data_IF_700129205758
#
_entry.id   IF_700129205758
#
_cell.length_a   1.000
_cell.length_b   1.000
_cell.length_c   1.000
_cell.angle_alpha   90.00
_cell.angle_beta   90.00
_cell.angle_gamma   90.00
#
_symmetry.space_group_name_H-M   'P 1'
#
loop_
_entity.id
_entity.type
_entity.pdbx_description
1 polymer ?
#
# COMPACT_ATOMS: atom_id res chain seq x y z
N UNK A 1 -4.36 13.49 -3.84
CA UNK A 1 -4.87 12.21 -2.74
C UNK A 1 -6.27 11.94 -3.41
N UNK A 2 -7.10 10.25 -2.73
CA UNK A 2 -7.88 10.11 -3.37
C UNK A 2 -9.14 10.13 -2.28
N UNK A 3 -10.25 10.79 -2.75
CA UNK A 3 -11.25 11.10 -1.25
C UNK A 3 -12.45 9.91 -1.28
N UNK A 4 -12.42 9.16 -2.30
CA UNK A 4 -13.99 8.57 -2.45
C UNK A 4 -13.70 7.95 -3.99
N UNK A 5 -13.83 6.54 -3.43
CA UNK A 5 -13.72 5.40 -4.49
C UNK A 5 -15.71 5.05 -4.22
N UNK A 6 -16.09 4.71 -5.72
CA UNK A 6 -16.91 3.82 -6.04
C UNK A 6 -17.29 2.80 -6.87
N UNK A 7 -17.79 1.26 -6.29
CA UNK A 7 -17.65 0.24 -7.20
C UNK A 7 -19.09 0.01 -7.00
N UNK A 8 -18.93 -0.31 -8.31
CA UNK A 8 -20.58 -1.03 -8.71
C UNK A 8 -20.04 -2.68 -9.37
N UNK A 9 -20.89 -3.84 -9.20
CA UNK A 9 -20.86 -4.72 -9.86
C UNK A 9 -19.54 -4.97 -10.44
N UNK A 10 -18.17 -4.45 -9.55
CA UNK A 10 -17.07 -4.88 -9.65
C UNK A 10 -16.19 -5.57 -8.74
N UNK A 11 -16.53 -7.23 -9.69
CA UNK A 11 -15.36 -8.01 -8.63
C UNK A 11 -16.20 -8.73 -7.26
N UNK A 12 -16.29 -8.82 -6.65
CA UNK A 12 -17.16 -8.81 -5.66
C UNK A 12 -17.98 -7.87 -5.17
N UNK A 13 -17.88 -6.68 -5.08
CA UNK A 13 -18.73 -6.01 -4.83
C UNK A 13 -19.55 -5.30 -5.69
N UNK A 14 -21.29 -5.26 -5.00
CA UNK A 14 -22.35 -5.25 -5.69
C UNK A 14 -22.64 -3.50 -6.00
N UNK A 15 -22.71 -2.86 -5.14
CA UNK A 15 -23.17 -1.34 -4.81
C UNK A 15 -22.17 -0.99 -3.18
N UNK A 16 -20.80 -0.39 -3.38
CA UNK A 16 -20.18 0.23 -2.28
C UNK A 16 -19.64 1.39 -2.58
N UNK A 17 -19.22 2.19 -1.75
CA UNK A 17 -18.86 3.84 -1.66
C UNK A 17 -17.82 3.78 -0.40
N UNK A 18 -16.89 4.52 -0.56
CA UNK A 18 -16.18 4.20 0.41
C UNK A 18 -15.55 5.84 0.06
N UNK A 19 -15.41 6.52 1.15
CA UNK A 19 -14.94 7.97 1.70
C UNK A 19 -13.73 7.70 2.32
N UNK A 20 -12.39 8.20 1.79
CA UNK A 20 -11.21 8.04 2.65
C UNK A 20 -11.03 9.26 3.31
N UNK A 21 -9.99 9.50 4.92
CA UNK A 21 -9.77 9.62 5.32
C UNK A 21 -8.07 10.77 4.45
N UNK A 22 -7.99 11.28 4.94
CA UNK A 22 -6.60 12.56 4.30
C UNK A 22 -5.21 11.93 4.69
N UNK A 23 -5.32 11.37 6.04
CA UNK A 23 -4.66 10.32 6.49
C UNK A 23 -4.40 8.97 6.77
N UNK A 24 -4.75 8.05 7.90
CA UNK A 24 -4.50 6.74 7.41
C UNK A 24 -6.23 6.07 7.58
N UNK A 25 -6.24 5.28 6.55
CA UNK A 25 -7.29 4.38 6.28
C UNK A 25 -7.34 2.81 6.13
N UNK A 26 -7.69 1.94 7.14
CA UNK A 26 -7.81 0.82 7.73
C UNK A 26 -8.99 -0.20 6.81
N UNK A 27 -8.36 -0.66 5.92
CA UNK A 27 -9.70 -1.96 5.56
C UNK A 27 -9.45 -3.25 6.13
N UNK A 28 -10.16 -3.55 6.93
CA UNK A 28 -10.44 -4.57 7.12
C UNK A 28 -11.83 -5.65 7.30
N UNK A 29 -11.44 -7.19 6.82
CA UNK A 29 -12.30 -7.83 6.78
C UNK A 29 -11.54 -9.28 6.75
N UNK A 30 -12.58 -10.49 6.45
CA UNK A 30 -11.78 -11.40 6.36
C UNK A 30 -11.44 -12.08 5.24
N UNK A 31 -10.97 -13.09 4.84
CA UNK A 31 -10.16 -13.26 3.55
C UNK A 31 -11.54 -13.91 2.66
N UNK A 32 -11.37 -13.15 1.07
CA UNK A 32 -12.39 -13.09 0.17
C UNK A 32 -13.13 -12.04 0.08
N UNK A 33 -13.38 -11.09 1.08
CA UNK A 33 -14.28 -10.31 1.30
C UNK A 33 -13.97 -8.79 0.50
N UNK A 34 -12.57 -9.17 -0.27
CA UNK A 34 -12.62 -8.14 -1.42
C UNK A 34 -11.39 -7.25 -1.38
N UNK A 35 -10.89 -6.84 0.28
CA UNK A 35 -9.74 -6.23 1.02
C UNK A 35 -8.55 -5.69 -0.37
N UNK A 36 -8.18 -6.51 -0.65
CA UNK A 36 -7.12 -6.23 -1.93
C UNK A 36 -7.54 -6.13 -3.28
N UNK A 37 -8.78 -6.36 -3.26
CA UNK A 37 -9.68 -5.69 -4.44
C UNK A 37 -9.97 -4.08 -4.35
N UNK A 38 -10.49 -4.04 -3.68
CA UNK A 38 -10.92 -2.49 -3.46
C UNK A 38 -9.01 -1.86 -3.50
N UNK A 39 -8.44 -1.92 -2.71
CA UNK A 39 -6.91 -1.30 -2.59
C UNK A 39 -6.26 -1.30 -3.94
N UNK A 40 -6.62 -2.51 -4.86
CA UNK A 40 -5.92 -2.44 -6.24
C UNK A 40 -6.55 -1.40 -7.01
N UNK A 41 -8.13 -1.48 -7.06
CA UNK A 41 -8.89 -0.37 -7.68
C UNK A 41 -8.76 0.79 -7.36
N UNK A 42 -8.52 1.34 -6.29
CA UNK A 42 -8.14 2.41 -5.52
C UNK A 42 -6.60 2.90 -6.43
N UNK A 43 -5.96 1.81 -6.25
CA UNK A 43 -4.22 2.19 -6.99
C UNK A 43 -4.51 2.47 -8.27
N UNK A 44 -4.98 1.44 -9.08
CA UNK A 44 -5.12 1.72 -10.36
C UNK A 44 -5.82 2.83 -10.86
N UNK A 45 -6.86 3.31 -10.56
CA UNK A 45 -7.16 4.89 -10.21
C UNK A 45 -6.44 6.27 -9.86
N UNK A 46 -5.36 5.78 -8.79
CA UNK A 46 -4.65 6.54 -8.68
C UNK A 46 -2.89 6.76 -9.43
N UNK A 47 -3.31 5.79 -10.10
CA UNK A 47 -1.96 5.42 -10.92
C UNK A 47 -1.83 5.52 -12.56
N UNK A 48 -2.74 4.87 -13.32
CA UNK A 48 -3.01 4.89 -14.77
C UNK A 48 -2.86 6.40 -15.19
N UNK A 49 -3.06 7.54 -14.56
CA UNK A 49 -2.45 8.83 -15.41
C UNK A 49 -0.86 9.29 -15.51
N UNK A 50 -0.52 8.33 -14.59
CA UNK A 50 1.17 9.11 -14.61
C UNK A 50 1.87 8.88 -15.58
N UNK A 51 1.56 8.30 -16.28
CA UNK A 51 2.11 7.92 -17.89
C UNK A 51 1.31 9.23 -18.91
N UNK A 52 0.62 9.61 -18.68
CA UNK A 52 -0.06 10.78 -19.38
C UNK A 52 0.06 12.30 -19.15
N UNK A 53 0.39 12.28 -17.78
CA UNK A 53 0.53 13.82 -17.33
C UNK A 53 1.63 14.69 -18.07
N UNK A 54 2.45 14.66 -19.01
CA UNK A 54 3.71 14.88 -19.58
C UNK A 54 3.04 15.56 -20.88
N UNK A 55 1.82 15.67 -21.44
CA UNK A 55 1.46 15.73 -22.40
C UNK A 55 0.53 16.93 -22.32
N UNK A 56 0.92 18.26 -23.23
CA UNK A 56 -0.32 19.21 -23.33
C UNK A 56 -1.92 18.84 -23.45
N UNK A 57 -1.85 18.06 -24.61
CA UNK A 57 -3.59 17.55 -24.84
C UNK A 57 -3.36 16.37 -24.55
N UNK A 58 -4.45 15.85 -23.84
CA UNK A 58 -4.81 14.34 -23.85
C UNK A 58 -6.11 13.87 -24.18
N UNK A 59 -6.46 12.64 -25.14
CA UNK A 59 -7.59 12.45 -25.70
C UNK A 59 -8.21 11.72 -24.46
N UNK A 60 -9.21 11.71 -24.85
CA UNK A 60 -10.46 10.40 -24.20
C UNK A 60 -10.12 9.19 -24.37
N UNK A 61 -9.22 8.61 -25.89
CA UNK A 61 -8.59 7.41 -26.30
C UNK A 61 -7.85 7.33 -25.43
N UNK A 62 -6.38 8.10 -25.20
CA UNK A 62 -5.27 8.06 -24.32
C UNK A 62 -5.67 7.46 -22.84
N UNK A 63 -6.79 8.16 -21.94
CA UNK A 63 -6.95 8.16 -20.68
C UNK A 63 -8.00 6.56 -21.00
N UNK A 64 -8.97 6.35 -21.88
CA UNK A 64 -9.41 4.83 -22.22
C UNK A 64 -8.07 3.70 -22.07
N UNK A 65 -7.50 3.77 -22.88
CA UNK A 65 -6.56 3.42 -23.22
C UNK A 65 -5.17 2.57 -22.30
N UNK A 66 -4.89 3.87 -21.27
CA UNK A 66 -3.90 3.91 -20.09
C UNK A 66 -4.85 3.34 -18.45
N UNK A 67 -5.97 3.82 -18.58
CA UNK A 67 -6.91 2.75 -17.59
C UNK A 67 -7.12 1.35 -17.93
N UNK A 68 -7.33 0.55 -18.82
CA UNK A 68 -7.91 -0.15 -19.46
C UNK A 68 -6.36 -0.91 -19.34
N UNK A 69 -5.28 -0.69 -19.79
CA UNK A 69 -4.33 -1.48 -19.96
C UNK A 69 -3.73 -1.54 -17.98
N UNK A 70 -3.96 0.18 -17.01
CA UNK A 70 -3.66 -0.11 -15.73
C UNK A 70 -4.12 -1.85 -15.00
N UNK A 71 -5.69 -1.65 -15.36
CA UNK A 71 -6.94 -2.32 -14.49
C UNK A 71 -6.40 -3.95 -15.32
N UNK A 72 -5.86 -4.21 -16.51
CA UNK A 72 -5.99 -5.34 -16.70
C UNK A 72 -4.29 -6.07 -16.62
N UNK A 73 -3.34 -4.99 -16.13
CA UNK A 73 -2.14 -5.54 -15.87
C UNK A 73 -2.27 -5.55 -14.14
N UNK A 74 -3.02 -5.02 -13.25
CA UNK A 74 -3.16 -5.12 -12.15
C UNK A 74 -4.01 -6.22 -11.47
N UNK A 75 -5.02 -6.79 -12.31
CA UNK A 75 -6.09 -7.67 -11.89
C UNK A 75 -5.35 -8.94 -12.49
N UNK A 76 -5.01 -8.98 -13.51
CA UNK A 76 -4.15 -10.00 -14.82
C UNK A 76 -5.68 -10.73 -14.71
N UNK A 77 -6.82 -10.87 -14.97
CA UNK A 77 -8.07 -11.50 -14.97
C UNK A 77 -8.28 -12.71 -16.19
N UNK A 78 -8.96 -13.22 -16.16
CA UNK A 78 -8.69 -14.72 -17.33
C UNK A 78 -8.62 -14.32 -18.43
N UNK A 79 -7.90 -14.53 -19.22
CA UNK A 79 -8.00 -14.33 -20.88
C UNK A 79 -7.43 -13.14 -21.11
N UNK A 80 -7.20 -11.89 -20.54
CA UNK A 80 -7.35 -10.79 -19.93
C UNK A 80 -7.99 -10.16 -20.85
N UNK A 81 -9.10 -10.23 -20.19
CA UNK A 81 -10.62 -9.89 -20.47
C UNK A 81 -11.09 -8.79 -19.47
N UNK A 82 -11.39 -7.39 -19.73
CA UNK A 82 -11.83 -6.53 -18.65
C UNK A 82 -13.24 -7.21 -18.51
N UNK A 83 -14.14 -7.51 -19.03
CA UNK A 83 -15.47 -7.84 -18.69
C UNK A 83 -15.48 -9.69 -17.63
N UNK A 84 -14.48 -9.64 -17.70
CA UNK A 84 -14.04 -11.06 -16.63
C UNK A 84 -14.21 -10.25 -15.25
N UNK A 85 -13.35 -8.81 -15.01
CA UNK A 85 -13.78 -8.13 -13.37
C UNK A 85 -15.55 -7.65 -13.16
N UNK A 86 -16.27 -8.14 -14.35
CA UNK A 86 -17.60 -7.77 -13.51
C UNK A 86 -17.98 -8.72 -12.49
N UNK A 87 -19.04 -8.78 -11.36
CA UNK A 87 -19.49 -9.50 -10.82
C UNK A 87 -20.30 -10.46 -11.62
N UNK A 88 -20.40 -11.50 -10.70
CA UNK A 88 -20.45 -13.06 -11.63
C UNK A 88 -22.18 -12.40 -11.27
N UNK A 89 -23.08 -13.55 -12.19
CA UNK A 89 -24.77 -13.31 -11.94
C UNK A 89 -25.36 -12.19 -12.10
N UNK A 90 -24.85 -11.05 -12.33
CA UNK A 90 -25.50 -9.72 -12.59
C UNK A 90 -25.42 -9.39 -13.92
N UNK A 91 -26.61 -8.88 -14.83
CA UNK A 91 -26.78 -8.31 -15.90
C UNK A 91 -26.30 -7.15 -16.18
N UNK A 92 -26.53 -5.98 -14.91
CA UNK A 92 -26.09 -4.79 -14.76
C UNK A 92 -24.40 -4.36 -15.62
N UNK A 93 -23.79 -3.37 -15.71
CA UNK A 93 -22.35 -3.06 -15.74
C UNK A 93 -21.82 -2.90 -14.89
N UNK A 94 -20.67 -3.13 -14.96
CA UNK A 94 -19.73 -2.89 -14.06
C UNK A 94 -19.68 -1.08 -13.93
N UNK A 95 -19.33 -0.65 -13.21
CA UNK A 95 -18.92 0.94 -12.87
C UNK A 95 -18.13 1.14 -11.60
N UNK A 96 -16.71 1.81 -11.95
CA UNK A 96 -16.07 2.52 -11.20
C UNK A 96 -15.48 3.94 -10.84
N UNK A 97 -16.26 4.78 -9.90
CA UNK A 97 -15.55 5.95 -10.01
C UNK A 97 -14.32 6.44 -8.85
N UNK A 98 -13.71 7.14 -9.23
CA UNK A 98 -12.99 7.81 -8.38
C UNK A 98 -12.65 9.27 -8.34
N UNK A 99 -12.85 9.51 -7.03
CA UNK A 99 -12.62 11.53 -6.98
C UNK A 99 -11.76 11.59 -6.20
N UNK A 100 -11.16 12.95 -6.66
CA UNK A 100 -9.82 13.13 -6.03
C UNK A 100 -9.57 14.58 -5.11
N UNK A 101 -8.83 15.30 -4.24
CA UNK A 101 -8.20 16.45 -3.69
C UNK A 101 -8.16 17.46 -5.03
N UNK A 102 -8.60 18.31 -4.98
CA UNK A 102 -8.82 19.65 -5.83
C UNK A 102 -9.78 19.15 -7.03
N UNK A 103 -10.49 18.12 -6.61
CA UNK A 103 -11.92 18.62 -7.71
C UNK A 103 -11.72 17.55 -8.83
N UNK A 104 -10.39 16.85 -9.07
CA UNK A 104 -10.27 15.65 -10.19
C UNK A 104 -10.80 15.00 -10.20
N UNK A 105 -11.90 13.87 -10.78
CA UNK A 105 -12.03 12.65 -10.76
C UNK A 105 -12.61 11.64 -12.26
N UNK A 106 -12.55 10.52 -12.05
CA UNK A 106 -12.92 9.80 -13.13
C UNK A 106 -13.97 8.73 -13.24
N UNK A 107 -14.97 8.07 -14.23
CA UNK A 107 -16.01 7.50 -13.86
C UNK A 107 -16.08 6.17 -15.29
N UNK A 108 -16.07 5.47 -14.61
CA UNK A 108 -15.45 4.35 -16.02
C UNK A 108 -16.31 2.88 -15.85
N UNK A 109 -17.35 2.60 -17.03
CA UNK A 109 -18.18 1.79 -17.02
C UNK A 109 -17.40 0.08 -17.99
N UNK A 110 -18.05 -0.85 -18.09
CA UNK A 110 -18.02 -1.80 -19.06
C UNK A 110 -18.72 -2.91 -18.16
N UNK A 111 -18.91 -3.65 -19.51
CA UNK A 111 -20.04 -5.28 -19.74
C UNK A 111 -19.28 -6.60 -19.87
N UNK A 112 -19.85 -7.25 -19.67
CA UNK A 112 -19.22 -8.93 -19.66
C UNK A 112 -18.45 -8.69 -21.14
N UNK A 113 -18.07 -8.39 -22.05
CA UNK A 113 -18.13 -8.53 -23.58
C UNK A 113 -17.01 -7.52 -23.69
N UNK A 114 -16.90 -6.27 -23.51
CA UNK A 114 -15.72 -4.97 -23.02
C UNK A 114 -14.58 -5.36 -23.23
N UNK A 115 -13.64 -5.28 -23.85
CA UNK A 115 -11.97 -5.21 -24.18
C UNK A 115 -11.75 -4.32 -23.71
N UNK A 116 -12.30 -2.75 -23.59
CA UNK A 116 -11.63 -1.76 -22.89
C UNK A 116 -12.76 -1.03 -22.19
N UNK A 117 -12.69 -0.16 -20.98
CA UNK A 117 -13.60 0.89 -20.43
C UNK A 117 -14.13 1.52 -21.44
N UNK A 118 -15.42 2.45 -21.07
CA UNK A 118 -16.35 3.37 -21.66
C UNK A 118 -15.81 4.55 -20.07
N UNK A 119 -15.22 5.45 -20.97
CA UNK A 119 -15.30 6.60 -19.76
C UNK A 119 -16.60 7.54 -19.89
N UNK A 120 -17.48 7.19 -18.31
CA UNK A 120 -18.41 7.76 -17.97
C UNK A 120 -18.71 9.32 -17.48
N UNK A 121 -17.14 9.56 -17.59
CA UNK A 121 -16.93 11.30 -16.63
C UNK A 121 -15.45 11.18 -16.52
N UNK A 122 -14.68 12.28 -17.10
CA UNK A 122 -13.33 12.93 -17.21
C UNK A 122 -13.73 14.27 -16.28
N UNK A 123 -13.10 14.52 -15.02
CA UNK A 123 -13.06 15.78 -14.30
C UNK A 123 -11.83 16.01 -14.04
N UNK A 124 -10.84 16.64 -15.13
CA UNK A 124 -9.41 17.09 -15.48
C UNK A 124 -8.62 15.78 -14.83
N UNK A 125 -8.56 14.70 -15.53
CA UNK A 125 -8.08 13.05 -14.62
C UNK A 125 -6.36 13.01 -14.91
N UNK A 126 -6.46 13.54 -16.04
CA UNK A 126 -4.94 13.55 -17.05
C UNK A 126 -4.01 14.36 -16.15
N UNK A 127 -4.72 15.77 -15.38
CA UNK A 127 -3.61 16.56 -14.18
C UNK A 127 -3.68 16.00 -13.03
N UNK A 128 -3.84 14.73 -12.74
CA UNK A 128 -3.89 14.32 -11.46
C UNK A 128 -2.03 13.90 -11.07
N UNK A 129 -1.20 14.99 -10.23
CA UNK A 129 0.00 14.50 -10.49
C UNK A 129 0.56 13.67 -9.49
N UNK A 130 -0.51 13.39 -8.58
CA UNK A 130 0.11 12.55 -7.72
C UNK A 130 0.84 11.38 -7.93
N UNK A 131 2.20 10.33 -7.64
CA UNK A 131 2.64 9.03 -7.51
C UNK A 131 1.80 8.13 -7.27
N UNK A 132 0.93 7.09 -7.04
CA UNK A 132 0.79 6.15 -5.23
C UNK A 132 1.57 5.62 -5.58
N UNK A 133 2.13 4.39 -4.95
CA UNK A 133 2.52 3.01 -4.00
C UNK A 133 2.03 2.36 -3.76
N UNK A 134 1.84 1.11 -4.14
CA UNK A 134 1.73 0.06 -4.21
C UNK A 134 2.44 -0.90 -3.13
N UNK A 135 2.48 -1.43 -2.03
CA UNK A 135 3.28 -2.68 -1.49
C UNK A 135 2.24 -3.54 -1.36
N UNK A 136 3.07 -4.76 -2.67
CA UNK A 136 1.89 -6.01 -1.76
C UNK A 136 2.33 -6.60 -1.09
N UNK A 137 1.66 -7.89 -0.80
CA UNK A 137 1.56 -8.99 0.29
C UNK A 137 3.24 -9.56 0.25
N UNK A 138 3.13 -9.97 -1.24
CA UNK A 138 4.87 -10.34 -0.79
C UNK A 138 5.68 -9.57 -1.10
N UNK A 139 6.64 -9.97 -0.66
CA UNK A 139 8.13 -8.98 -0.96
C UNK A 139 8.51 -9.20 -1.81
N UNK A 140 9.29 -8.27 -2.08
CA UNK A 140 9.96 -7.87 -3.45
C UNK A 140 11.55 -7.85 -3.31
N UNK A 141 12.29 -7.72 -2.61
CA UNK A 141 13.66 -7.81 -2.08
C UNK A 141 14.16 -8.70 -2.71
N UNK A 142 14.10 -9.75 -2.39
CA UNK A 142 14.73 -10.98 -2.95
C UNK A 142 14.49 -11.09 -4.79
N UNK A 143 13.52 -9.93 -5.04
CA UNK A 143 13.33 -10.84 -6.75
C UNK A 143 13.48 -9.61 -7.63
N UNK A 144 13.97 -8.27 -6.61
CA UNK A 144 14.31 -6.96 -7.39
C UNK A 144 15.47 -7.04 -8.51
N UNK A 145 16.08 -7.79 -8.57
CA UNK A 145 17.47 -8.04 -9.64
C UNK A 145 16.94 -8.22 -10.79
N UNK A 146 15.61 -9.26 -10.54
CA UNK A 146 15.02 -9.64 -12.06
C UNK A 146 14.36 -8.46 -12.69
N UNK A 147 13.73 -8.06 -12.06
CA UNK A 147 13.18 -6.31 -12.98
C UNK A 147 13.73 -5.12 -13.13
N UNK A 148 15.00 -5.04 -12.81
CA UNK A 148 16.22 -4.35 -13.57
C UNK A 148 16.78 -4.86 -14.43
N UNK A 149 16.87 -6.36 -14.73
CA UNK A 149 18.00 -7.15 -15.29
C UNK A 149 17.15 -6.97 -16.85
N UNK A 150 17.87 -6.20 -17.73
CA UNK A 150 17.92 -6.31 -19.16
C UNK A 150 17.78 -7.32 -20.37
N UNK A 151 18.50 -8.32 -19.11
CA UNK A 151 19.03 -9.85 -19.52
C UNK A 151 17.39 -10.63 -19.74
N UNK A 152 16.99 -10.71 -18.62
CA UNK A 152 15.05 -10.75 -18.50
C UNK A 152 14.28 -10.60 -19.04
N UNK A 153 13.82 -11.82 -19.89
CA UNK A 153 12.37 -11.30 -21.09
C UNK A 153 11.42 -10.69 -19.83
N UNK A 154 10.99 -9.86 -19.56
CA UNK A 154 9.78 -8.92 -19.36
C UNK A 154 8.66 -10.04 -18.85
N UNK A 155 8.36 -10.40 -20.20
CA UNK A 155 7.48 -11.66 -20.77
C UNK A 155 7.42 -13.15 -19.66
N UNK A 156 8.36 -12.76 -19.20
CA UNK A 156 8.41 -14.26 -18.10
C UNK A 156 7.93 -13.46 -16.75
N UNK A 157 8.47 -12.54 -16.50
CA UNK A 157 8.07 -11.92 -14.96
C UNK A 157 6.33 -11.48 -14.83
N UNK A 158 5.91 -11.35 -16.41
CA UNK A 158 4.62 -11.01 -16.03
C UNK A 158 4.06 -12.05 -16.05
N UNK A 159 4.08 -13.41 -16.39
CA UNK A 159 3.43 -14.71 -15.75
C UNK A 159 3.36 -14.60 -14.25
N UNK A 160 4.07 -14.06 -13.54
CA UNK A 160 4.07 -14.46 -11.83
C UNK A 160 3.96 -13.30 -10.95
N UNK A 161 4.13 -12.28 -11.37
CA UNK A 161 3.63 -10.95 -10.78
C UNK A 161 2.78 -9.91 -11.74
N UNK A 162 1.98 -9.21 -11.02
CA UNK A 162 0.96 -8.46 -11.82
C UNK A 162 1.59 -6.94 -11.27
N UNK A 163 1.49 -5.89 -12.52
CA UNK A 163 1.79 -4.48 -12.34
C UNK A 163 2.53 -3.92 -11.04
N UNK A 164 1.42 -4.23 -10.07
CA UNK A 164 1.94 -3.09 -8.95
C UNK A 164 3.69 -3.75 -8.56
N UNK A 165 4.03 -5.07 -8.43
CA UNK A 165 4.94 -5.57 -8.33
C UNK A 165 5.95 -4.44 -9.36
N UNK A 166 6.40 -4.20 -10.35
CA UNK A 166 6.30 -3.80 -11.78
C UNK A 166 6.82 -2.12 -11.50
N UNK A 167 5.70 -1.44 -10.62
CA UNK A 167 5.31 -0.36 -10.46
C UNK A 167 6.70 0.28 -9.01
N UNK A 168 6.72 -1.16 -8.06
CA UNK A 168 7.07 -1.03 -6.91
C UNK A 168 8.72 -1.29 -7.15
N UNK A 169 9.25 -2.30 -8.17
CA UNK A 169 10.12 -2.42 -8.71
C UNK A 169 11.26 -1.20 -9.22
N UNK A 170 10.71 -0.45 -9.92
CA UNK A 170 10.58 0.57 -10.52
C UNK A 170 11.06 1.99 -9.92
N UNK A 171 10.24 1.94 -8.79
CA UNK A 171 10.56 2.91 -7.54
C UNK A 171 11.64 2.41 -6.55
N UNK A 172 12.15 0.91 -6.16
CA UNK A 172 12.81 0.84 -5.54
C UNK A 172 14.50 0.77 -5.91
N UNK A 173 14.52 0.51 -7.79
CA UNK A 173 15.91 0.74 -8.30
C UNK A 173 15.64 2.21 -9.03
N UNK A 174 14.91 3.02 -8.14
CA UNK A 174 15.17 4.46 -8.74
C UNK A 174 16.53 4.96 -8.01
N UNK A 175 17.77 5.70 -8.97
CA UNK A 175 18.84 6.32 -8.07
C UNK A 175 18.48 7.68 -8.30
N UNK A 176 18.24 8.25 -7.05
CA UNK A 176 17.91 9.75 -7.07
C UNK A 176 19.19 10.46 -6.08
N UNK A 177 19.52 11.71 -6.65
CA UNK A 177 20.42 12.56 -6.12
C UNK A 177 19.97 13.44 -4.59
N UNK A 178 18.59 13.05 -4.75
CA UNK A 178 18.09 13.84 -3.73
C UNK A 178 18.02 13.27 -2.50
N UNK A 179 18.26 13.99 -1.21
CA UNK A 179 18.27 13.32 0.16
C UNK A 179 16.90 13.44 0.81
N UNK A 180 16.78 12.64 1.56
CA UNK A 180 15.39 12.51 2.04
C UNK A 180 15.57 14.22 3.03
N UNK A 181 14.62 14.64 3.67
CA UNK A 181 13.86 15.84 4.43
C UNK A 181 13.95 15.51 5.69
N UNK A 182 14.43 16.58 6.66
CA UNK A 182 14.88 16.20 8.30
C UNK A 182 14.13 14.90 8.76
N UNK A 183 12.90 15.17 8.73
CA UNK A 183 11.63 14.13 9.67
C UNK A 183 11.61 12.92 8.70
N UNK A 184 11.90 13.01 7.45
CA UNK A 184 11.73 11.24 6.81
C UNK A 184 13.49 10.55 7.33
N UNK A 185 14.73 11.84 7.34
CA UNK A 185 15.42 11.08 7.78
C UNK A 185 15.75 10.31 9.04
N UNK A 186 15.01 11.29 10.23
CA UNK A 186 14.72 10.63 11.39
C UNK A 186 14.19 9.24 11.45
N UNK A 187 13.31 9.21 10.54
CA UNK A 187 12.29 7.95 10.64
C UNK A 187 13.11 6.91 9.41
N UNK A 188 13.91 7.37 8.91
CA UNK A 188 14.98 6.19 7.90
C UNK A 188 15.94 6.06 9.32
N UNK A 189 16.50 6.78 10.07
CA UNK A 189 17.75 5.70 11.16
C UNK A 189 16.73 5.92 11.84
N UNK A 190 15.08 5.71 12.44
CA UNK A 190 15.38 4.98 13.24
C UNK A 190 14.69 3.14 13.19
N UNK A 191 14.41 3.68 12.06
CA UNK A 191 14.15 2.03 11.11
C UNK A 191 15.61 1.17 10.98
N UNK A 192 16.32 2.29 10.33
CA UNK A 192 18.04 1.62 10.33
C UNK A 192 18.61 0.81 11.72
N UNK A 193 18.58 1.74 12.99
CA UNK A 193 18.96 1.35 14.03
C UNK A 193 18.53 0.22 14.62
N UNK A 194 16.70 0.14 14.14
CA UNK A 194 15.78 -0.94 14.78
C UNK A 194 16.35 -2.39 13.97
N UNK A 195 16.66 -2.34 12.63
CA UNK A 195 16.96 -3.37 11.83
C UNK A 195 18.31 -3.64 11.92
N UNK A 196 19.42 -3.10 12.80
CA UNK A 196 20.88 -3.11 13.10
C UNK A 196 21.20 -2.97 11.30
N UNK A 197 20.66 -2.08 10.77
CA UNK A 197 21.47 -2.00 9.40
C UNK A 197 20.33 -1.62 7.95
N UNK A 198 20.89 -1.51 7.09
CA UNK A 198 20.37 -0.60 6.25
C UNK A 198 20.18 -1.57 3.94
N UNK A 199 19.34 -1.41 4.09
CA UNK A 199 19.34 -1.77 2.84
C UNK A 199 20.10 -0.81 1.68
N UNK A 200 20.68 -1.09 0.76
CA UNK A 200 21.45 -0.18 -0.20
C UNK A 200 21.07 -0.89 -1.43
N UNK A 201 21.25 -0.14 -2.88
CA UNK A 201 21.50 -0.71 -4.07
C UNK A 201 22.72 0.49 -4.49
N UNK A 202 23.30 -1.05 -4.94
CA UNK A 202 24.65 -0.20 -5.38
C UNK A 202 25.25 -1.64 -6.86
N UNK A 203 25.00 -1.08 -8.19
CA UNK A 203 24.71 -0.99 -9.53
C UNK A 203 23.58 -2.36 -9.73
N UNK A 204 22.82 -1.90 -9.22
CA UNK A 204 21.54 -2.58 -9.66
C UNK A 204 21.09 -3.46 -8.84
N UNK A 205 22.04 -4.09 -7.77
CA UNK A 205 21.65 -5.06 -7.01
C UNK A 205 21.10 -4.41 -5.57
N UNK A 206 20.60 -5.16 -4.99
CA UNK A 206 19.93 -5.04 -3.74
C UNK A 206 20.69 -5.59 -2.68
N UNK A 207 21.55 -5.14 -1.22
CA UNK A 207 21.93 -5.86 -0.45
C UNK A 207 22.09 -5.21 1.53
N UNK A 208 22.03 -5.77 2.00
CA UNK A 208 21.98 -5.47 3.50
C UNK A 208 23.57 -4.72 4.05
N UNK A 209 23.27 -4.15 4.66
CA UNK A 209 24.32 -2.99 5.17
C UNK A 209 24.64 -3.35 6.90
N UNK A 210 25.26 -4.17 7.45
CA UNK A 210 24.61 -3.89 9.05
C UNK A 210 25.89 -2.74 9.86
N UNK A 211 24.41 -2.18 10.50
CA UNK A 211 24.97 -0.76 11.12
C UNK A 211 24.16 0.20 11.73
N UNK A 212 24.71 1.05 11.94
CA UNK A 212 23.75 1.96 13.05
C UNK A 212 24.25 3.50 12.45
N UNK A 213 23.33 4.59 12.57
CA UNK A 213 23.17 5.71 12.97
C UNK A 213 23.61 6.27 14.15
N UNK A 214 24.70 6.73 14.58
CA UNK A 214 25.24 7.73 15.15
C UNK A 214 25.81 8.92 15.16
N UNK A 215 25.85 9.72 16.41
CA UNK A 215 26.39 11.43 16.04
C UNK A 215 27.55 11.26 15.96
N UNK A 216 28.04 12.46 15.60
CA UNK A 216 29.20 13.15 15.29
C UNK A 216 29.75 13.36 16.76
N UNK A 217 31.22 12.95 16.90
CA UNK A 217 31.82 13.65 18.36
C UNK A 217 31.32 14.83 18.06
N UNK A 218 31.02 15.37 19.59
CA UNK A 218 30.90 16.48 20.20
C UNK A 218 29.82 17.28 19.26
N UNK A 219 28.58 16.84 19.41
CA UNK A 219 27.74 16.95 18.40
C UNK A 219 27.54 18.20 17.06
N UNK A 220 28.28 18.12 16.29
CA UNK A 220 28.74 19.36 15.63
C UNK A 220 28.34 18.72 14.36
N UNK A 221 27.17 18.99 13.70
CA UNK A 221 26.96 18.68 11.90
C UNK A 221 28.05 18.73 11.36
N UNK A 222 28.27 17.24 10.42
CA UNK A 222 29.11 17.80 9.09
C UNK A 222 28.09 18.00 8.20
N UNK A 223 28.84 18.73 7.17
CA UNK A 223 27.76 18.33 5.95
C UNK A 223 26.18 18.91 6.01
N UNK A 224 26.01 18.95 7.06
CA UNK A 224 24.52 19.69 7.60
C UNK A 224 23.87 18.36 8.27
N UNK A 225 24.49 17.46 8.51
CA UNK A 225 23.93 16.25 9.53
C UNK A 225 24.24 15.84 11.21
N UNK A 226 23.80 15.64 11.65
CA UNK A 226 23.75 15.80 13.18
C UNK A 226 24.65 14.20 12.92
N UNK A 227 24.43 12.93 12.25
CA UNK A 227 24.27 11.60 12.52
C UNK A 227 24.91 11.20 11.14
N UNK A 228 25.71 9.77 10.80
CA UNK A 228 26.44 8.85 10.00
C UNK A 228 26.17 7.80 10.42
N UNK A 229 25.77 7.01 9.16
CA UNK A 229 26.10 5.50 8.83
C UNK A 229 27.36 4.77 9.57
N UNK A 230 27.12 4.38 10.79
CA UNK A 230 28.97 3.72 11.19
C UNK A 230 28.35 2.21 10.60
N UNK A 231 28.83 1.82 9.80
CA UNK A 231 29.01 0.26 9.79
C UNK A 231 29.96 -0.48 10.53
N UNK A 232 28.72 -1.73 11.03
CA UNK A 232 29.66 -2.45 12.14
C UNK A 232 30.61 -3.77 11.59
N UNK A 233 30.40 -3.95 10.47
CA UNK A 233 30.76 -5.35 9.56
C UNK A 233 31.03 -4.77 8.12
N UNK A 234 32.21 -4.91 7.37
CA UNK A 234 32.33 -4.90 6.37
C UNK A 234 32.12 -5.85 5.25
N UNK A 235 31.65 -7.02 5.86
CA UNK A 235 30.06 -7.80 5.25
C UNK A 235 29.40 -7.36 4.90
N UNK A 236 28.59 -7.75 3.71
CA UNK A 236 27.31 -7.18 2.90
C UNK A 236 26.50 -8.39 2.81
N UNK A 237 25.50 -8.70 3.24
CA UNK A 237 24.06 -9.35 2.70
C UNK A 237 23.44 -9.59 2.03
N UNK A 238 23.16 -10.44 1.09
CA UNK A 238 22.35 -10.74 0.19
C UNK A 238 20.87 -10.51 0.93
N UNK A 239 19.79 -9.84 0.00
CA UNK A 239 18.40 -9.80 0.86
C UNK A 239 17.81 -11.64 1.27
N UNK A 240 18.38 -12.46 0.47
CA UNK A 240 17.47 -13.62 0.38
C UNK A 240 18.42 -14.22 1.90
N UNK A 241 19.61 -13.41 2.26
CA UNK A 241 19.95 -14.10 3.84
C UNK A 241 19.24 -13.31 4.83
N UNK A 242 18.44 -12.55 4.90
CA UNK A 242 17.52 -11.80 5.80
C UNK A 242 16.18 -12.00 6.37
N UNK A 243 15.81 -11.93 7.57
CA UNK A 243 14.72 -12.13 7.68
C UNK A 243 13.38 -11.30 6.92
N UNK A 244 12.45 -12.51 6.53
CA UNK A 244 11.19 -11.53 5.57
C UNK A 244 10.53 -10.36 6.52
N UNK A 245 10.71 -10.03 7.56
CA UNK A 245 9.91 -9.31 8.03
C UNK A 245 11.07 -7.73 8.13
N UNK A 246 12.48 -7.94 8.37
CA UNK A 246 13.05 -6.73 7.39
C UNK A 246 13.10 -6.80 6.50
N UNK A 247 12.86 -7.91 5.53
CA UNK A 247 13.28 -7.13 4.56
C UNK A 247 11.94 -6.50 3.87
N UNK A 248 10.28 -6.72 4.69
CA UNK A 248 9.59 -5.71 4.22
C UNK A 248 9.91 -4.20 4.78
N UNK A 249 10.22 -4.15 5.98
CA UNK A 249 10.51 -2.49 6.15
C UNK A 249 11.41 -2.14 5.52
N UNK A 250 12.60 -3.12 4.82
CA UNK A 250 13.53 -2.41 3.88
C UNK A 250 12.64 -2.35 2.86
N UNK A 251 11.72 -2.34 2.18
CA UNK A 251 10.72 -1.74 1.07
C UNK A 251 10.84 -0.16 1.59
N UNK A 252 10.06 0.07 2.48
CA UNK A 252 9.72 1.36 3.52
C UNK A 252 11.12 1.74 3.40
N UNK A 253 12.16 1.48 3.99
CA UNK A 253 13.58 2.12 3.97
C UNK A 253 14.11 2.63 2.78
N UNK A 254 14.17 1.73 1.75
CA UNK A 254 14.31 2.09 0.46
C UNK A 254 13.62 2.95 -0.07
N UNK A 255 12.71 2.81 -0.02
CA UNK A 255 11.47 4.17 -0.75
C UNK A 255 11.54 5.44 -0.28
N UNK A 256 12.01 5.44 1.31
CA UNK A 256 12.21 6.89 1.75
C UNK A 256 13.79 7.37 1.25
N UNK A 257 14.95 6.65 1.62
CA UNK A 257 16.71 6.71 1.21
C UNK A 257 16.38 6.94 -0.47
N UNK A 258 15.80 6.22 -1.30
CA UNK A 258 15.69 7.02 -2.72
C UNK A 258 14.80 8.09 -3.22
N UNK A 259 14.32 8.57 -2.10
CA UNK A 259 12.83 9.88 -2.49
C UNK A 259 11.66 9.32 -3.06
N UNK A 260 11.49 8.05 -3.51
CA UNK A 260 10.05 7.52 -4.37
C UNK A 260 9.25 7.69 -3.21
N UNK A 261 9.28 7.91 -1.96
CA UNK A 261 8.28 7.88 -0.94
C UNK A 261 8.66 9.54 -0.42
N UNK A 262 8.08 10.50 -1.03
CA UNK A 262 7.79 11.86 -0.50
C UNK A 262 6.62 12.27 0.49
N UNK A 263 6.80 12.00 1.78
CA UNK A 263 5.12 12.59 2.71
C UNK A 263 4.81 14.08 2.41
N UNK A 264 3.46 13.84 1.35
CA UNK A 264 2.73 15.30 0.83
C UNK A 264 3.30 15.55 -0.05
N UNK A 265 4.16 15.13 -1.18
CA UNK A 265 4.69 14.90 -2.31
C UNK A 265 4.21 13.68 -3.37
N UNK A 266 4.33 12.32 -2.79
CA UNK A 266 4.60 11.40 -3.43
C UNK A 266 2.76 11.15 -3.13
N UNK A 267 2.16 10.25 -4.31
CA UNK A 267 0.83 9.86 -3.81
C UNK A 267 -0.08 9.25 -3.08
N UNK A 268 -0.91 8.39 -2.60
CA UNK A 268 -0.98 7.74 -1.32
C UNK A 268 -0.37 6.27 -1.44
N UNK A 269 0.18 6.08 -0.61
CA UNK A 269 0.35 4.48 -0.03
C UNK A 269 -0.33 3.53 0.11
N UNK A 270 -0.42 2.35 -0.60
CA UNK A 270 -1.42 1.58 -0.73
C UNK A 270 -0.52 0.20 0.13
N UNK A 271 -0.57 -0.63 1.45
CA UNK A 271 -0.11 -1.37 1.76
C UNK A 271 -1.28 -2.78 1.86
N UNK A 272 -0.38 -3.96 1.23
CA UNK A 272 -1.68 -4.85 1.39
C UNK A 272 -1.03 -6.17 2.29
N UNK A 273 -1.71 -6.39 3.18
CA UNK A 273 -1.56 -7.42 4.34
C UNK A 273 0.62 -6.51 4.90
N UNK A 274 0.21 -5.47 5.51
CA UNK A 274 1.34 -4.90 5.97
C UNK A 274 2.15 -5.60 7.22
N UNK A 275 1.31 -6.48 8.35
CA UNK A 275 1.37 -7.56 9.33
C UNK A 275 2.41 -8.74 8.71
N UNK A 276 2.20 -9.15 7.62
CA UNK A 276 2.43 -10.39 7.33
C UNK A 276 4.27 -10.88 7.73
N UNK A 277 4.42 -12.02 8.21
CA UNK A 277 5.62 -12.29 8.83
C UNK A 277 6.39 -11.05 9.35
N UNK A 278 5.79 -10.19 10.32
CA UNK A 278 6.63 -9.59 10.61
C UNK A 278 5.95 -10.09 12.53
N UNK A 279 7.11 -10.09 13.33
CA UNK A 279 6.80 -10.22 15.01
C UNK A 279 6.44 -9.01 15.76
N UNK A 280 5.88 -9.57 16.79
CA UNK A 280 4.96 -8.19 17.35
C UNK A 280 6.07 -6.90 17.92
N UNK A 281 7.24 -7.21 17.96
CA UNK A 281 8.31 -5.54 17.93
C UNK A 281 8.37 -5.17 16.74
N UNK A 282 8.29 -5.61 15.25
CA UNK A 282 8.40 -5.26 14.37
C UNK A 282 7.20 -4.57 13.88
N UNK A 283 5.83 -5.20 14.53
CA UNK A 283 4.86 -4.93 13.88
C UNK A 283 4.55 -3.59 15.14
N UNK A 284 4.91 -3.06 16.29
CA UNK A 284 4.34 -1.82 16.75
C UNK A 284 5.79 -0.72 16.40
N UNK A 285 6.70 -1.07 15.27
CA UNK A 285 8.16 -0.12 14.78
C UNK A 285 7.09 0.20 13.49
N UNK A 286 6.32 -0.78 12.84
CA UNK A 286 5.60 -0.28 11.68
C UNK A 286 4.43 0.62 11.39
N UNK A 287 3.99 0.64 12.88
CA UNK A 287 2.57 1.42 12.98
C UNK A 287 3.04 2.64 13.32
N UNK A 288 4.57 2.93 14.38
CA UNK A 288 5.16 4.31 14.83
C UNK A 288 5.69 4.70 13.28
N UNK A 289 5.87 4.14 12.60
CA UNK A 289 6.51 4.54 11.27
C UNK A 289 5.04 5.43 10.07
N UNK A 290 4.11 4.13 10.24
CA UNK A 290 2.75 4.97 9.49
C UNK A 290 2.44 6.23 10.21
N UNK A 291 2.30 5.93 11.52
CA UNK A 291 1.83 7.57 12.29
C UNK A 291 2.54 8.34 11.89
N UNK A 292 4.13 8.55 12.09
CA UNK A 292 5.12 9.37 11.01
C UNK A 292 4.91 9.82 9.40
N UNK A 293 4.98 9.08 8.74
CA UNK A 293 4.19 9.12 7.53
C UNK A 293 3.58 9.58 7.09
N UNK A 294 2.11 9.61 8.07
CA UNK A 294 0.70 10.45 8.13
C UNK A 294 0.71 11.53 8.67
N UNK A 295 1.31 12.08 9.70
CA UNK A 295 2.05 13.77 10.37
C UNK A 295 2.49 13.57 9.30
N UNK A 296 3.28 13.52 9.00
CA UNK A 296 4.12 14.12 7.48
C UNK A 296 2.97 13.92 6.38
N UNK A 297 1.69 14.42 6.13
CA UNK A 297 0.80 14.48 5.32
C UNK A 297 0.80 13.75 4.25
N UNK A 298 1.62 12.10 4.42
CA UNK A 298 1.14 11.26 3.58
C UNK A 298 -0.22 10.22 3.72
N UNK A 299 -0.95 10.35 2.83
CA UNK A 299 -2.07 9.34 2.87
C UNK A 299 -1.83 8.38 2.90
N UNK A 300 -2.42 7.28 3.82
CA UNK A 300 -2.05 5.51 3.94
C UNK A 300 -2.93 4.46 3.57
N UNK A 301 -3.13 3.98 2.90
CA UNK A 301 -4.56 3.18 2.41
C UNK A 301 -4.00 1.78 2.93
N UNK A 302 -4.82 0.92 4.20
CA UNK A 302 -4.02 -0.18 4.41
C UNK A 302 -4.91 -1.73 4.28
N UNK A 303 -4.88 -2.69 3.72
CA UNK A 303 -5.51 -3.68 4.30
C UNK A 303 -4.91 -4.66 5.17
N UNK A 304 -5.61 -4.94 5.85
CA UNK A 304 -5.44 -6.21 7.07
C UNK A 304 -6.44 -6.86 7.71
N UNK A 305 -6.22 -8.19 8.34
CA UNK A 305 -7.12 -8.70 9.15
C UNK A 305 -6.50 -8.95 10.21
N UNK A 306 -5.75 -8.40 10.70
CA UNK A 306 -4.67 -8.80 12.15
C UNK A 306 -5.15 -7.30 13.06
N UNK A 307 -5.79 -8.35 13.91
CA UNK A 307 -6.27 -7.29 15.43
C UNK A 307 -5.11 -6.83 16.45
N UNK A 308 -4.02 -7.53 16.05
CA UNK A 308 -2.86 -6.94 16.65
C UNK A 308 -1.82 -5.47 16.02
N UNK A 309 -2.32 -5.48 14.64
CA UNK A 309 -1.85 -4.32 14.06
C UNK A 309 -3.08 -3.05 14.50
N UNK A 310 -4.25 -3.38 14.28
CA UNK A 310 -5.64 -2.51 14.75
C UNK A 310 -5.26 -1.80 16.19
N UNK A 311 -4.67 -3.00 17.25
CA UNK A 311 -4.59 -2.64 18.55
C UNK A 311 -3.14 -1.98 18.60
N UNK A 312 -2.12 -2.30 17.73
CA UNK A 312 -1.06 -1.29 17.91
C UNK A 312 -1.46 0.00 17.30
N UNK A 313 -2.14 0.36 16.32
CA UNK A 313 -2.84 1.58 16.25
C UNK A 313 -3.68 2.25 16.93
N UNK A 314 -4.65 1.76 17.49
CA UNK A 314 -5.98 2.24 18.89
C UNK A 314 -4.61 2.85 20.05
N UNK A 315 -3.25 2.15 20.48
CA UNK A 315 -2.57 2.75 21.57
C UNK A 315 -1.85 3.36 20.75
N UNK A 316 -1.16 3.67 19.44
CA UNK A 316 -0.58 4.25 19.68
C UNK A 316 -0.60 5.72 18.67
N UNK A 317 -1.71 5.87 18.38
CA UNK A 317 -2.55 7.31 17.58
C UNK A 317 -2.48 8.09 18.62
N UNK A 318 -2.21 9.63 18.52
CA UNK A 318 -2.59 10.95 19.52
C UNK A 318 -2.53 11.63 18.63
N UNK A 319 -4.34 11.74 19.32
CA UNK A 319 -4.69 13.09 17.87
C UNK A 319 -4.30 14.11 18.60
N UNK A 320 -3.55 14.91 19.94
CA UNK A 320 -2.74 15.96 19.90
C UNK A 320 -1.90 16.05 19.11
N UNK A 321 -0.96 14.95 18.34
CA UNK A 321 -0.15 15.18 17.25
C UNK A 321 -0.72 15.41 15.76
N UNK A 322 -2.38 15.83 15.73
CA UNK A 322 -3.30 15.57 14.20
C UNK A 322 -3.39 14.00 13.77
N UNK A 323 -2.74 12.75 14.05
CA UNK A 323 -2.98 11.55 13.70
C UNK A 323 -5.02 11.17 13.62
N UNK A 324 -5.04 10.66 12.90
CA UNK A 324 -6.22 10.03 12.90
C UNK A 324 -6.60 9.17 11.44
N UNK A 325 -6.93 8.04 12.04
CA UNK A 325 -7.83 6.36 11.55
C UNK A 325 -8.49 6.55 11.23
N UNK A 326 -9.28 6.35 9.86
CA UNK A 326 -10.30 5.82 9.77
C UNK A 326 -10.42 4.42 9.30
N UNK A 327 -11.57 3.72 9.85
CA UNK A 327 -11.20 1.92 9.80
C UNK A 327 -12.47 1.71 8.96
N UNK A 328 -12.70 0.55 8.07
CA UNK A 328 -13.27 0.23 6.87
C UNK A 328 -13.30 -1.14 7.38
N UNK A 329 -15.11 -1.90 7.66
CA UNK A 329 -14.78 -3.13 7.50
C UNK A 329 -15.69 -3.56 6.61
N UNK A 330 -15.24 -4.65 6.03
CA UNK A 330 -15.98 -5.26 4.84
C UNK A 330 -16.16 -6.56 5.31
N UNK A 331 -17.62 -6.84 5.19
CA UNK A 331 -18.04 -7.96 5.40
C UNK A 331 -19.33 -8.56 4.43
N UNK A 332 -19.73 -9.60 4.62
CA UNK A 332 -20.84 -10.63 4.00
C UNK A 332 -22.37 -10.19 4.72
N UNK A 333 -23.26 -9.13 3.88
CA UNK A 333 -24.83 -8.85 4.40
C UNK A 333 -25.27 -10.34 4.59
N UNK A 334 -25.87 -10.62 5.90
CA UNK A 334 -26.59 -12.00 6.51
C UNK A 334 -27.59 -12.70 5.04
N UNK A 335 -28.24 -11.39 4.32
CA UNK A 335 -29.43 -12.02 3.64
C UNK A 335 -29.06 -12.11 2.18
N UNK A 336 -28.40 -11.42 1.99
CA UNK A 336 -28.17 -11.08 0.74
C UNK A 336 -26.56 -11.68 0.00
N UNK A 337 -25.72 -11.91 1.09
CA UNK A 337 -24.37 -12.38 0.75
C UNK A 337 -23.28 -11.41 -0.09
N UNK A 338 -24.12 -10.15 -0.18
CA UNK A 338 -23.29 -9.28 -0.86
C UNK A 338 -22.32 -8.62 -0.01
N UNK A 339 -21.16 -7.99 -0.25
CA UNK A 339 -20.05 -6.68 0.70
C UNK A 339 -21.02 -5.89 0.79
N UNK A 340 -21.06 -5.58 2.15
CA UNK A 340 -21.03 -4.34 2.84
C UNK A 340 -19.72 -3.70 3.40
N UNK A 341 -19.90 -2.44 3.11
CA UNK A 341 -18.79 -1.35 4.19
C UNK A 341 -19.01 -0.70 5.16
N UNK A 342 -18.73 -0.59 6.36
CA UNK A 342 -18.85 0.17 7.78
C UNK A 342 -17.99 0.72 7.65
N UNK A 343 -18.04 2.05 7.72
CA UNK A 343 -16.88 2.81 8.08
C UNK A 343 -16.85 3.73 9.44
N UNK A 344 -15.88 3.45 10.12
CA UNK A 344 -15.79 4.25 11.60
C UNK A 344 -14.59 4.74 11.93
N UNK A 345 -14.78 6.03 13.02
CA UNK A 345 -13.36 6.17 13.37
C UNK A 345 -12.48 5.60 14.57
N UNK A 346 -13.30 4.63 14.88
CA UNK A 346 -13.23 3.65 15.94
C UNK A 346 -13.41 1.94 15.78
N UNK A 347 -12.63 1.90 15.25
CA UNK A 347 -12.70 0.46 15.29
C UNK A 347 -13.52 -0.69 15.63
N UNK A 348 -13.88 -0.20 17.10
CA UNK A 348 -14.73 -1.12 18.31
C UNK A 348 -16.64 -1.16 17.65
N UNK A 349 -16.28 0.19 16.95
CA UNK A 349 -18.04 0.68 16.49
C UNK A 349 -18.25 -0.64 16.09
N UNK A 350 -17.17 -1.20 14.83
CA UNK A 350 -17.21 -1.61 13.88
C UNK A 350 -18.05 -3.00 14.21
N UNK A 351 -19.81 -3.07 13.72
CA UNK A 351 -21.00 -4.05 14.04
C UNK A 351 -20.04 -5.83 13.67
N UNK A 352 -19.21 -6.28 13.13
CA UNK A 352 -19.02 -7.47 12.02
C UNK A 352 -17.68 -7.89 12.08
N UNK A 353 -16.97 -7.52 13.54
CA UNK A 353 -15.81 -7.78 13.38
C UNK A 353 -15.35 -9.22 13.78
N UNK A 354 -15.59 -9.94 12.43
CA UNK A 354 -15.10 -11.56 12.92
C UNK A 354 -13.77 -11.47 14.01
N UNK A 355 -12.93 -11.08 13.47
CA UNK A 355 -12.01 -11.09 13.92
C UNK A 355 -11.41 -10.57 15.33
N UNK A 356 -12.41 -9.59 15.92
CA UNK A 356 -13.03 -9.30 17.50
C UNK A 356 -13.02 -10.50 18.18
N UNK A 357 -13.93 -11.33 17.65
CA UNK A 357 -14.37 -12.36 17.63
C UNK A 357 -13.17 -13.66 18.21
N UNK A 358 -12.34 -13.97 16.92
CA UNK A 358 -11.24 -14.73 16.94
C UNK A 358 -10.56 -14.23 17.87
N UNK A 359 -9.91 -13.47 18.19
CA UNK A 359 -8.87 -12.60 19.33
C UNK A 359 -9.67 -13.08 20.78
N UNK A 360 -11.00 -12.34 20.87
CA UNK A 360 -12.04 -12.78 21.92
C UNK A 360 -12.04 -14.43 22.28
N UNK A 361 -12.12 -15.22 21.60
CA UNK A 361 -11.89 -16.77 21.68
C UNK A 361 -10.50 -17.07 21.59
N UNK A 362 -9.52 -16.42 21.55
CA UNK A 362 -8.12 -17.12 22.18
C UNK A 362 -8.25 -16.61 23.29
N UNK A 363 -8.30 -14.99 23.98
CA UNK A 363 -8.58 -14.72 25.21
C UNK A 363 -9.74 -15.68 25.92
N UNK A 364 -10.67 -15.88 25.89
CA UNK A 364 -11.85 -16.74 26.15
C UNK A 364 -11.10 -18.29 26.70
N UNK A 365 -10.49 -19.15 25.21
CA UNK A 365 -9.40 -20.21 25.54
C UNK A 365 -8.61 -20.31 26.61
N UNK A 366 -7.55 -19.23 26.71
CA UNK A 366 -6.66 -18.60 27.57
C UNK A 366 -7.37 -18.48 28.96
N UNK A 367 -8.52 -18.36 29.10
CA UNK A 367 -8.71 -18.20 30.47
C UNK A 367 -9.52 -19.47 30.88
N UNK A 368 -10.16 -20.08 30.15
CA UNK A 368 -10.48 -21.23 30.46
C UNK A 368 -9.48 -22.20 30.92
N UNK A 369 -8.72 -22.50 30.23
CA UNK A 369 -7.49 -22.71 30.71
C UNK A 369 -6.44 -22.62 31.95
N UNK A 370 -6.81 -21.28 31.96
CA UNK A 370 -6.37 -20.96 33.56
C UNK A 370 -7.14 -20.81 34.65
N UNK A 371 -8.47 -20.98 34.31
CA UNK A 371 -9.24 -21.61 35.55
C UNK A 371 -10.16 -22.99 35.47
N UNK A 372 -8.97 -24.15 34.66
CA UNK A 372 -8.63 -25.24 34.28
C UNK A 372 -9.84 -26.09 33.94
N UNK A 373 -10.22 -25.27 33.06
CA UNK A 373 -11.26 -26.32 32.08
C UNK A 373 -10.58 -26.96 30.98
N UNK A 374 -10.72 -28.03 30.99
CA UNK A 374 -9.65 -29.10 30.42
C UNK A 374 -9.91 -28.84 28.64
#
# INVERSE_FOLDING_TARGET
MITNLTLKNFTVFQDSSIDFSAKINVIIGENGTGKSHLLKAAYSLCSANNGLSNQDEVSDKEIREAVTNKLLNVFLPPDRKLGKMRKIGVAEDARIRASFNSGNGIALKFHSNSKSITVEENRDYEHYSWSPIFIPTKEILTFLSGFGNIKIDTSVLKLMFDETYFDLATKLLNISDQEPREKEEWLLESLVNKMEGRFSLDDGEMSFQPGTYIEYAGGKAKDGKLTYFSQQRKDVFSPNMMAEGFRKLGVLQGLLQNCSLIPGVSGPLFWDEPESNLNPQLMKLLVQSILELSRSNQQIILATHDYVLLKWLDLLMDEGKGDHVRFHSLHHDKESNNIKIQSDDDYRQLNSNAIANTFSDLYDEEIKRSLGGA
#
